data_IF_031140484646
#
_entry.id   IF_031140484646
#
_cell.length_a   1.000
_cell.length_b   1.000
_cell.length_c   1.000
_cell.angle_alpha   90.00
_cell.angle_beta   90.00
_cell.angle_gamma   90.00
#
_symmetry.space_group_name_H-M   'P 1'
#
loop_
_entity.id
_entity.type
_entity.pdbx_description
1 polymer ?
#
# COMPACT_ATOMS: atom_id res chain seq x y z
N UNK A 1 17.15 3.10 1.46
CA UNK A 1 15.86 2.17 0.46
C UNK A 1 16.13 3.61 -0.66
N UNK A 2 16.83 2.85 -1.99
CA UNK A 2 17.12 3.23 -3.16
C UNK A 2 16.35 4.49 -3.97
N UNK A 3 16.08 5.66 -4.03
CA UNK A 3 15.51 6.32 -5.32
C UNK A 3 15.30 5.26 -6.25
N UNK A 4 13.92 4.96 -7.00
CA UNK A 4 13.97 4.16 -8.35
C UNK A 4 14.92 5.18 -9.57
N UNK A 5 15.39 4.70 -10.07
CA UNK A 5 16.09 5.26 -11.21
C UNK A 5 15.43 5.80 -12.45
N UNK A 6 14.61 5.99 -12.11
CA UNK A 6 13.46 7.19 -13.14
C UNK A 6 12.42 8.35 -12.26
N UNK A 7 13.16 8.52 -10.96
CA UNK A 7 12.44 9.42 -10.19
C UNK A 7 12.91 11.03 -10.82
N UNK A 8 11.89 11.99 -11.56
CA UNK A 8 12.42 13.30 -11.97
C UNK A 8 11.93 13.98 -11.01
N UNK A 9 12.41 14.94 -10.26
CA UNK A 9 12.66 16.20 -9.66
C UNK A 9 12.29 17.25 -10.80
N UNK A 10 11.27 17.93 -10.37
CA UNK A 10 10.91 19.20 -11.19
C UNK A 10 12.51 19.91 -10.85
N UNK A 11 12.89 21.05 -12.06
CA UNK A 11 13.87 22.07 -12.30
C UNK A 11 12.89 23.26 -11.29
N UNK A 12 13.83 24.16 -10.89
CA UNK A 12 13.33 25.52 -10.30
C UNK A 12 12.47 26.30 -11.22
N UNK A 13 13.15 26.15 -12.36
CA UNK A 13 11.69 26.65 -13.58
C UNK A 13 10.59 26.18 -13.89
N UNK A 14 10.71 24.71 -13.42
CA UNK A 14 9.35 23.93 -13.62
C UNK A 14 8.76 23.73 -11.94
N UNK A 15 9.02 23.95 -10.91
CA UNK A 15 8.07 24.32 -9.76
C UNK A 15 7.65 25.57 -9.81
N UNK A 16 8.47 26.81 -10.21
CA UNK A 16 7.87 28.08 -10.58
C UNK A 16 6.65 28.36 -11.45
N UNK A 17 6.97 27.42 -12.29
CA UNK A 17 5.43 27.66 -13.55
C UNK A 17 4.57 26.80 -13.07
N UNK A 18 5.03 25.92 -12.30
CA UNK A 18 3.67 24.94 -11.31
C UNK A 18 3.06 25.79 -10.62
N UNK A 19 3.74 26.62 -9.62
CA UNK A 19 3.16 27.32 -8.53
C UNK A 19 2.57 28.39 -9.14
N UNK A 20 2.76 29.09 -10.19
CA UNK A 20 2.09 29.98 -11.22
C UNK A 20 0.69 29.28 -11.45
N UNK A 21 0.64 28.45 -12.15
CA UNK A 21 -0.58 27.67 -12.13
C UNK A 21 -1.59 26.90 -11.24
N UNK A 22 -0.93 26.89 -10.11
CA UNK A 22 -1.49 27.06 -8.74
C UNK A 22 -2.58 27.87 -8.66
N UNK A 23 -1.58 29.02 -7.99
CA UNK A 23 -2.08 30.46 -7.52
C UNK A 23 -3.36 30.98 -8.65
N UNK A 24 -3.16 30.36 -10.04
CA UNK A 24 -4.23 31.00 -10.99
C UNK A 24 -5.57 30.26 -11.01
N UNK A 25 -5.90 29.63 -10.38
CA UNK A 25 -6.81 28.48 -10.12
C UNK A 25 -7.78 29.02 -9.26
N UNK A 26 -8.83 29.67 -9.73
CA UNK A 26 -9.69 30.14 -8.53
C UNK A 26 -10.82 28.95 -8.04
N UNK A 27 -11.30 27.78 -9.05
CA UNK A 27 -11.45 26.73 -8.50
C UNK A 27 -10.84 25.76 -7.32
N UNK A 28 -9.73 25.89 -7.47
CA UNK A 28 -8.76 25.14 -6.50
C UNK A 28 -7.69 25.99 -5.63
N UNK A 29 -8.28 27.02 -4.57
CA UNK A 29 -7.06 27.89 -4.43
C UNK A 29 -6.08 26.93 -3.41
N UNK A 30 -5.15 27.58 -2.84
CA UNK A 30 -4.44 26.98 -1.78
C UNK A 30 -5.12 27.60 -0.41
N UNK A 31 -5.28 26.23 0.44
CA UNK A 31 -6.16 26.33 1.56
C UNK A 31 -5.13 27.12 2.48
N UNK A 32 -5.59 28.02 3.32
CA UNK A 32 -5.44 29.02 4.19
C UNK A 32 -5.57 28.23 5.58
N UNK A 33 -4.63 28.63 6.78
CA UNK A 33 -4.73 27.66 8.53
C UNK A 33 -6.49 28.09 8.67
N UNK A 34 -7.46 29.28 7.64
CA UNK A 34 -8.49 29.50 8.38
C UNK A 34 -9.12 28.52 7.84
N UNK A 35 -9.17 28.11 6.13
CA UNK A 35 -9.76 27.12 5.61
C UNK A 35 -9.79 25.70 6.33
N UNK A 36 -8.40 25.11 6.98
CA UNK A 36 -8.72 24.17 8.05
C UNK A 36 -9.11 24.08 9.33
N UNK A 37 -9.47 25.42 9.80
CA UNK A 37 -9.81 25.38 10.84
C UNK A 37 -11.43 25.24 10.95
N UNK A 38 -12.10 25.05 9.54
CA UNK A 38 -13.61 25.35 9.37
C UNK A 38 -13.60 23.97 8.85
N UNK A 39 -12.78 23.28 8.40
CA UNK A 39 -12.72 22.01 8.26
C UNK A 39 -13.98 20.91 9.12
N UNK A 40 -14.49 19.94 8.39
CA UNK A 40 -15.56 19.27 9.02
C UNK A 40 -15.59 17.98 8.37
N UNK A 41 -15.69 16.74 9.30
CA UNK A 41 -15.64 15.65 8.76
C UNK A 41 -16.77 15.08 7.80
N UNK A 42 -16.04 14.27 6.72
CA UNK A 42 -16.98 14.00 5.69
C UNK A 42 -18.78 13.36 6.23
N UNK A 43 -18.66 13.09 6.79
CA UNK A 43 -20.03 12.38 7.89
C UNK A 43 -20.80 13.76 8.28
N UNK A 44 -20.50 14.84 8.36
CA UNK A 44 -21.09 16.07 8.80
C UNK A 44 -21.77 16.68 7.44
N UNK A 45 -20.73 17.03 6.11
CA UNK A 45 -20.72 17.70 5.15
C UNK A 45 -21.11 16.71 3.77
N UNK A 46 -20.88 16.09 3.93
CA UNK A 46 -21.51 14.77 2.90
C UNK A 46 -21.84 13.11 3.59
N UNK A 47 -22.90 12.91 4.02
CA UNK A 47 -23.26 11.53 4.96
C UNK A 47 -23.61 11.09 4.11
N UNK A 48 -23.88 10.97 2.46
CA UNK A 48 -23.79 10.11 1.94
C UNK A 48 -23.19 9.43 0.87
N UNK A 49 -21.72 9.65 1.12
CA UNK A 49 -20.52 9.61 1.08
C UNK A 49 -19.71 9.04 2.59
N UNK A 50 -20.22 9.09 3.33
CA UNK A 50 -19.63 8.07 4.51
C UNK A 50 -19.67 6.60 4.26
N UNK A 51 -18.37 5.90 4.64
CA UNK A 51 -18.36 4.63 4.56
C UNK A 51 -17.16 4.49 2.75
N UNK A 52 -17.32 5.56 2.21
CA UNK A 52 -16.55 5.46 1.11
C UNK A 52 -15.37 5.62 0.72
N UNK A 53 -14.54 5.61 2.27
CA UNK A 53 -13.29 5.30 2.51
C UNK A 53 -12.32 3.63 2.29
N UNK A 54 -12.38 3.83 0.82
CA UNK A 54 -11.51 2.17 0.82
C UNK A 54 -10.12 2.67 1.80
N UNK A 55 -10.95 1.95 3.34
CA UNK A 55 -9.52 2.12 4.19
C UNK A 55 -9.71 0.58 4.33
N UNK A 56 -8.19 0.04 3.79
CA UNK A 56 -7.98 -1.43 4.28
C UNK A 56 -8.39 -1.75 5.35
N UNK A 57 -9.37 -2.64 5.90
CA UNK A 57 -9.99 -2.94 6.59
C UNK A 57 -9.02 -3.08 8.01
N UNK A 58 -8.98 -3.25 8.97
CA UNK A 58 -7.97 -3.42 10.42
C UNK A 58 -7.62 -4.66 10.06
N UNK A 59 -6.22 -4.20 9.80
CA UNK A 59 -5.15 -5.52 9.59
C UNK A 59 -5.78 -6.93 10.44
N UNK A 60 -6.25 -8.01 9.78
CA UNK A 60 -6.50 -8.78 10.97
C UNK A 60 -5.02 -9.64 11.06
N UNK A 61 -5.16 -10.13 12.37
CA UNK A 61 -3.78 -10.66 12.98
C UNK A 61 -2.93 -11.04 12.19
N UNK A 62 -2.08 -11.26 11.53
CA UNK A 62 -0.98 -12.52 10.50
C UNK A 62 -1.60 -13.22 10.66
N UNK A 63 -2.41 -13.93 9.91
CA UNK A 63 -3.09 -15.23 9.62
C UNK A 63 -1.71 -16.06 9.68
N UNK A 64 -0.60 -16.34 9.69
CA UNK A 64 0.42 -17.50 9.37
C UNK A 64 1.47 -16.30 10.05
N UNK A 65 2.16 -17.36 10.76
CA UNK A 65 3.44 -17.36 11.45
C UNK A 65 4.34 -17.38 11.04
N UNK A 66 5.70 -16.29 11.10
CA UNK A 66 7.00 -16.32 10.15
C UNK A 66 7.66 -17.19 11.08
N UNK A 67 8.21 -18.70 10.39
CA UNK A 67 9.14 -19.02 11.12
C UNK A 67 10.33 -19.02 10.45
N UNK A 68 11.89 -19.13 10.96
CA UNK A 68 12.94 -19.52 10.20
C UNK A 68 13.60 -20.75 9.99
N UNK A 69 13.50 -21.90 9.30
CA UNK A 69 14.13 -23.15 9.33
C UNK A 69 14.67 -23.04 8.09
N UNK A 70 15.98 -23.86 8.24
CA UNK A 70 16.46 -24.32 6.99
C UNK A 70 15.94 -25.83 6.23
N UNK A 71 15.79 -25.94 5.52
CA UNK A 71 15.73 -27.26 4.47
C UNK A 71 16.74 -27.62 3.40
N UNK A 72 16.71 -28.49 2.93
CA UNK A 72 17.66 -28.99 1.99
C UNK A 72 17.90 -28.65 0.50
N UNK A 73 18.74 -28.59 0.37
CA UNK A 73 18.69 -27.05 -1.06
C UNK A 73 17.77 -28.11 -2.47
N UNK A 74 17.67 -29.56 -2.44
CA UNK A 74 16.95 -30.25 -3.20
C UNK A 74 15.58 -30.34 -2.78
N UNK A 75 15.16 -30.22 -1.84
CA UNK A 75 13.60 -29.86 -1.50
C UNK A 75 13.30 -28.48 -1.69
N UNK A 76 14.10 -27.34 -1.56
CA UNK A 76 13.83 -26.36 -2.09
C UNK A 76 13.34 -26.00 -3.80
N UNK A 77 14.37 -26.54 -3.86
CA UNK A 77 14.75 -26.98 -5.67
C UNK A 77 13.41 -27.06 -6.15
N UNK A 78 13.08 -28.04 -5.65
CA UNK A 78 11.79 -29.20 -6.28
C UNK A 78 10.40 -28.41 -6.03
N UNK A 79 10.09 -27.58 -5.01
CA UNK A 79 9.43 -26.82 -4.39
C UNK A 79 9.79 -25.42 -5.47
N UNK A 80 10.11 -24.62 -5.59
CA UNK A 80 10.69 -23.66 -6.72
C UNK A 80 10.25 -24.17 -8.16
N UNK A 81 10.46 -25.64 -8.37
CA UNK A 81 9.93 -25.88 -9.84
C UNK A 81 8.61 -25.38 -10.48
N UNK A 82 7.62 -25.43 -9.53
CA UNK A 82 5.91 -24.99 -10.11
C UNK A 82 6.23 -23.51 -10.10
N UNK A 83 7.16 -22.69 -9.94
CA UNK A 83 6.93 -21.25 -10.32
C UNK A 83 6.19 -20.54 -9.13
N UNK A 84 5.74 -19.68 -9.63
CA UNK A 84 4.41 -18.88 -8.66
C UNK A 84 4.07 -19.81 -7.20
N UNK A 85 3.92 -19.41 -6.31
CA UNK A 85 3.05 -19.55 -5.49
C UNK A 85 3.62 -20.99 -4.59
N UNK A 86 4.93 -21.20 -5.14
CA UNK A 86 5.63 -22.31 -3.84
C UNK A 86 5.42 -22.33 -2.67
N UNK A 87 5.42 -21.50 -2.36
CA UNK A 87 5.48 -21.18 -0.73
C UNK A 87 4.03 -21.82 0.13
N UNK A 88 2.86 -21.77 -0.60
CA UNK A 88 1.90 -21.53 -0.53
C UNK A 88 1.57 -23.81 -0.36
N UNK A 89 1.66 -24.36 -1.80
CA UNK A 89 2.11 -25.12 -1.94
C UNK A 89 2.77 -25.95 -0.80
N UNK A 90 4.07 -25.21 -0.24
CA UNK A 90 4.96 -25.94 0.62
C UNK A 90 3.88 -26.26 2.07
N UNK A 91 3.46 -24.91 2.42
CA UNK A 91 2.33 -24.62 3.59
C UNK A 91 1.45 -26.07 3.52
N UNK A 92 0.82 -26.13 2.36
CA UNK A 92 -0.25 -26.91 1.94
C UNK A 92 0.43 -28.88 2.41
N UNK A 93 1.58 -29.08 2.06
CA UNK A 93 2.42 -30.22 2.27
C UNK A 93 2.10 -30.28 3.70
N UNK A 94 2.79 -29.25 4.43
CA UNK A 94 3.15 -29.27 5.76
C UNK A 94 1.91 -29.26 7.01
N UNK A 95 0.83 -28.61 6.18
CA UNK A 95 -0.49 -29.05 7.19
C UNK A 95 -1.22 -30.27 6.76
N UNK A 96 -1.31 -30.69 5.52
CA UNK A 96 -1.22 -32.39 5.29
C UNK A 96 -0.08 -33.30 6.51
N UNK A 97 0.78 -32.93 6.18
CA UNK A 97 1.60 -33.75 7.05
C UNK A 97 1.54 -33.64 8.54
N UNK A 98 0.83 -32.56 8.81
CA UNK A 98 0.92 -32.45 10.42
C UNK A 98 -0.56 -32.46 10.88
N UNK A 99 -1.38 -33.15 9.83
CA UNK A 99 -3.35 -33.59 10.02
C UNK A 99 -4.03 -32.40 10.34
N UNK A 100 -3.40 -31.31 9.53
CA UNK A 100 -4.41 -30.01 9.59
C UNK A 100 -5.57 -29.72 8.27
N UNK A 101 -5.59 -30.65 7.69
CA UNK A 101 -6.27 -31.13 6.45
C UNK A 101 -7.59 -31.41 6.81
#
# INVERSE_FOLDING_TARGET
>A
MGRKSNFIVPTEAEDAEINRGIAQDPDNPEWTDADFAEARPIAAVAPSMEGVRRVRGPQKAPVKTLVSIRLDPDVVDRLKQQGRGWQGRANDILRHAVGLD
#
